data_IF_974227794176
#
_entry.id   IF_974227794176
#
_cell.length_a   1.000
_cell.length_b   1.000
_cell.length_c   1.000
_cell.angle_alpha   90.00
_cell.angle_beta   90.00
_cell.angle_gamma   90.00
#
_symmetry.space_group_name_H-M   'P 1'
#
loop_
_entity.id
_entity.type
_entity.pdbx_description
1 polymer ?
#
# COMPACT_ATOMS: atom_id res chain seq x y z
N UNK A 1 20.00 4.76 21.83
CA UNK A 1 19.01 3.40 22.24
C UNK A 1 17.97 3.24 21.24
N UNK A 2 16.98 3.91 20.95
CA UNK A 2 15.45 4.25 20.47
C UNK A 2 15.77 3.99 19.10
N UNK A 3 16.91 4.18 18.63
CA UNK A 3 17.54 3.88 16.86
C UNK A 3 18.28 2.96 16.61
N UNK A 4 18.77 1.75 17.49
CA UNK A 4 19.45 0.91 17.59
C UNK A 4 18.35 -0.21 17.84
N UNK A 5 17.29 0.05 18.77
CA UNK A 5 16.16 -1.22 18.74
C UNK A 5 14.91 -1.02 17.62
N UNK A 6 14.77 -0.10 16.68
CA UNK A 6 14.30 0.47 15.78
C UNK A 6 15.02 -0.59 14.45
N UNK A 7 16.09 -0.37 14.55
CA UNK A 7 16.41 -1.37 13.42
C UNK A 7 16.86 -2.31 13.49
N UNK A 8 17.25 -3.36 15.14
CA UNK A 8 17.34 -4.45 15.31
C UNK A 8 15.82 -5.36 15.20
N UNK A 9 14.54 -4.45 15.51
CA UNK A 9 13.35 -5.25 15.40
C UNK A 9 13.22 -5.33 13.28
N UNK A 10 13.83 -3.80 12.91
CA UNK A 10 13.00 -3.99 11.42
C UNK A 10 14.15 -4.97 10.76
N UNK A 11 15.42 -5.48 10.97
CA UNK A 11 16.34 -6.68 10.71
C UNK A 11 15.63 -8.20 10.78
N UNK A 12 14.83 -8.23 12.49
CA UNK A 12 14.00 -9.39 12.76
C UNK A 12 12.78 -9.69 11.65
N UNK A 13 12.46 -8.42 11.73
CA UNK A 13 11.27 -8.66 10.31
C UNK A 13 11.11 -8.78 9.51
N UNK A 14 12.97 -8.24 8.95
CA UNK A 14 13.19 -8.65 7.38
C UNK A 14 13.55 -9.89 7.40
N UNK A 15 13.95 -10.73 7.87
CA UNK A 15 14.43 -11.86 8.13
C UNK A 15 13.10 -12.95 7.65
N UNK A 16 12.25 -12.41 8.38
CA UNK A 16 10.74 -13.31 8.99
C UNK A 16 9.99 -12.87 8.40
N UNK A 17 10.06 -11.80 6.83
CA UNK A 17 8.61 -11.84 5.79
C UNK A 17 9.62 -11.43 4.49
N UNK A 18 10.91 -12.32 4.38
CA UNK A 18 11.86 -12.22 3.40
C UNK A 18 10.46 -13.30 2.19
N UNK A 19 10.12 -13.19 1.90
CA UNK A 19 9.14 -13.95 0.69
C UNK A 19 9.65 -13.42 -0.74
N UNK A 20 9.43 -14.56 -1.25
CA UNK A 20 9.35 -14.29 -2.90
C UNK A 20 8.03 -14.21 -3.72
N UNK A 21 6.89 -14.71 -2.76
CA UNK A 21 5.98 -14.45 -3.37
C UNK A 21 5.24 -13.50 -3.83
N UNK A 22 5.18 -12.45 -4.70
CA UNK A 22 4.53 -11.66 -5.23
C UNK A 22 2.87 -11.18 -4.76
N UNK A 23 2.09 -10.62 -3.88
CA UNK A 23 1.03 -10.31 -3.88
C UNK A 23 0.54 -9.05 -4.44
N UNK A 24 -0.53 -9.02 -5.79
CA UNK A 24 -0.85 -8.01 -5.24
C UNK A 24 -1.70 -7.07 -4.89
N UNK A 25 -1.34 -5.85 -5.17
CA UNK A 25 -1.66 -5.08 -3.49
C UNK A 25 -2.29 -3.48 -4.31
N UNK A 26 -3.76 -2.78 -3.69
CA UNK A 26 -4.47 -1.91 -3.95
C UNK A 26 -4.56 -1.33 -2.51
N UNK A 27 -3.57 -0.04 -2.65
CA UNK A 27 -4.20 0.88 -1.18
C UNK A 27 -4.56 2.30 -1.64
N UNK A 28 -5.78 2.43 -0.53
CA UNK A 28 -6.65 3.28 -0.87
C UNK A 28 -6.41 4.15 0.60
N UNK A 29 -6.51 5.53 -0.13
CA UNK A 29 -5.77 6.67 0.95
C UNK A 29 -7.03 7.20 1.04
N UNK A 30 -8.42 7.63 0.42
CA UNK A 30 -9.36 8.15 0.50
C UNK A 30 -10.51 7.11 -0.53
N UNK A 31 -11.85 7.67 -0.23
CA UNK A 31 -13.34 6.92 -0.97
C UNK A 31 -13.16 8.57 -1.63
N UNK A 32 -13.79 9.45 -1.53
CA UNK A 32 -13.88 10.18 -2.59
C UNK A 32 -13.15 11.88 -2.37
N UNK A 33 -12.61 11.64 -3.57
CA UNK A 33 -11.79 10.59 -4.91
C UNK A 33 -11.06 9.61 -4.23
N UNK A 34 -11.17 8.29 -4.76
CA UNK A 34 -10.48 7.43 -4.29
C UNK A 34 -9.11 8.12 -4.88
N UNK A 35 -8.29 7.99 -3.63
CA UNK A 35 -6.34 8.49 -4.21
C UNK A 35 -5.77 7.16 -3.79
N UNK A 36 -5.07 7.20 -4.24
CA UNK A 36 -4.06 5.71 -3.90
C UNK A 36 -2.50 6.66 -3.83
N UNK A 37 -1.37 5.76 -3.59
CA UNK A 37 -0.43 5.44 -3.99
C UNK A 37 0.74 5.37 -4.96
N UNK A 38 1.70 5.55 -5.80
CA UNK A 38 2.43 4.94 -6.51
C UNK A 38 3.95 5.24 -6.11
N UNK A 39 4.28 4.57 -7.58
CA UNK A 39 6.46 4.11 -7.26
C UNK A 39 6.53 3.86 -5.48
N UNK A 40 7.38 4.11 -5.56
CA UNK A 40 8.35 3.94 -4.42
C UNK A 40 7.88 5.39 -3.61
N UNK A 41 6.68 5.99 -3.54
CA UNK A 41 6.42 6.85 -2.44
C UNK A 41 5.86 6.44 -1.09
N UNK A 42 6.24 6.86 0.08
CA UNK A 42 5.41 6.37 0.96
C UNK A 42 3.76 6.23 1.52
N UNK A 43 3.36 4.90 1.54
CA UNK A 43 3.79 3.84 2.12
C UNK A 43 4.28 2.58 1.18
N UNK A 44 4.69 2.72 -0.28
CA UNK A 44 5.35 1.67 -1.07
C UNK A 44 6.10 0.63 -0.59
N UNK A 45 7.05 1.26 0.57
CA UNK A 45 8.17 0.70 0.88
C UNK A 45 8.10 -0.47 1.69
N UNK A 46 7.46 -0.21 3.27
CA UNK A 46 6.55 -1.01 3.90
C UNK A 46 5.81 -1.81 2.76
N UNK A 47 5.04 -2.40 1.72
CA UNK A 47 4.44 -3.58 0.68
C UNK A 47 5.48 -4.10 0.49
N UNK A 48 6.53 -3.13 -0.01
CA UNK A 48 7.78 -3.95 -0.98
C UNK A 48 8.58 -4.90 0.17
N UNK A 49 8.50 -4.44 1.08
CA UNK A 49 9.33 -4.84 2.09
C UNK A 49 8.87 -6.43 2.82
N UNK A 50 7.20 -6.73 2.32
CA UNK A 50 6.17 -7.76 2.89
C UNK A 50 6.12 -8.51 0.99
N UNK A 51 6.71 -8.22 0.34
CA UNK A 51 6.16 -8.57 -1.25
C UNK A 51 5.89 -8.18 -1.61
N UNK A 52 4.43 -7.48 -1.51
CA UNK A 52 3.56 -6.39 -2.00
C UNK A 52 3.72 -6.12 -3.34
N UNK A 53 3.46 -5.98 -4.27
CA UNK A 53 3.22 -5.11 -5.73
C UNK A 53 2.18 -4.30 -5.73
N UNK A 54 2.57 -2.95 -5.88
CA UNK A 54 1.43 -2.24 -5.98
C UNK A 54 0.93 -2.02 -7.38
N UNK A 55 0.16 -2.28 -7.91
CA UNK A 55 -1.03 -2.24 -9.23
C UNK A 55 -1.11 -1.05 -10.08
N UNK A 56 -0.87 0.25 -9.10
CA UNK A 56 -0.64 1.22 -9.62
C UNK A 56 1.14 2.25 -9.90
N UNK A 57 1.95 1.09 -9.26
CA UNK A 57 3.45 1.48 -9.27
C UNK A 57 4.16 2.23 -10.48
N UNK A 58 3.40 2.05 -12.12
CA UNK A 58 4.07 3.06 -13.18
C UNK A 58 3.00 3.86 -13.32
N UNK A 59 2.17 4.42 -12.40
CA UNK A 59 1.56 6.29 -12.57
C UNK A 59 2.55 7.27 -12.57
N UNK A 60 2.26 8.14 -13.45
CA UNK A 60 3.60 9.22 -13.12
C UNK A 60 3.23 10.51 -12.07
N UNK A 61 1.99 10.14 -11.74
CA UNK A 61 1.80 11.06 -10.57
C UNK A 61 1.93 10.30 -9.33
N UNK A 62 2.86 10.94 -7.92
CA UNK A 62 3.10 9.90 -6.92
C UNK A 62 1.68 9.25 -5.91
N UNK A 63 0.66 10.37 -6.10
CA UNK A 63 -0.57 9.72 -5.43
C UNK A 63 -1.57 10.34 -6.41
N UNK A 64 -2.01 9.47 -7.34
CA UNK A 64 -3.27 9.66 -8.08
C UNK A 64 -4.59 9.29 -7.91
N UNK A 65 -5.14 10.02 -8.43
CA UNK A 65 -6.90 9.89 -8.60
C UNK A 65 -7.04 8.86 -9.35
N UNK A 66 -7.60 7.96 -8.79
CA UNK A 66 -8.20 6.66 -9.87
C UNK A 66 -9.40 6.28 -10.00
N UNK A 67 -10.20 5.78 -10.80
CA UNK A 67 -11.33 5.51 -10.87
C UNK A 67 -11.50 3.64 -9.91
N UNK A 68 -13.07 3.95 -9.91
CA UNK A 68 -13.25 2.47 -9.91
C UNK A 68 -13.04 0.98 -10.58
N UNK A 69 -13.43 1.78 -12.03
CA UNK A 69 -13.31 0.94 -12.94
C UNK A 69 -11.93 0.61 -12.99
N UNK A 70 -10.88 1.14 -12.70
CA UNK A 70 -9.14 1.48 -12.79
C UNK A 70 -8.53 0.27 -11.94
N UNK A 71 -9.69 0.17 -10.82
CA UNK A 71 -9.00 -0.96 -9.54
C UNK A 71 -9.50 -2.21 -10.14
N UNK A 72 -10.72 -1.85 -11.01
CA UNK A 72 -11.53 -3.78 -11.12
C UNK A 72 -10.29 -4.11 -12.04
N UNK A 73 -10.58 -3.77 -13.18
CA UNK A 73 -9.38 -4.19 -13.98
C UNK A 73 -8.27 -4.30 -14.12
N UNK A 74 -7.62 -4.19 -13.23
CA UNK A 74 -6.45 -4.54 -12.24
C UNK A 74 -6.20 -5.84 -11.40
N UNK A 75 -7.11 -5.80 -10.66
CA UNK A 75 -8.03 -7.06 -10.30
C UNK A 75 -6.83 -7.48 -8.99
N UNK A 76 -6.74 -6.71 -8.38
CA UNK A 76 -5.48 -6.91 -7.21
C UNK A 76 -6.31 -7.59 -6.38
N UNK A 77 -5.16 -8.59 -5.03
CA UNK A 77 -5.34 -10.16 -4.57
C UNK A 77 -5.57 -9.46 -3.18
N UNK A 78 -5.53 -7.98 -3.20
CA UNK A 78 -5.74 -7.33 -1.50
C UNK A 78 -5.68 -5.86 -1.94
N UNK A 79 -7.12 -5.60 -1.15
CA UNK A 79 -7.57 -4.00 -0.36
C UNK A 79 -6.98 -3.74 0.80
N UNK A 80 -5.92 -2.90 0.48
CA UNK A 80 -6.15 -2.10 1.85
C UNK A 80 -6.84 -0.61 2.36
N UNK A 81 -7.30 -0.13 3.03
CA UNK A 81 -8.15 0.97 3.55
C UNK A 81 -8.02 1.41 4.57
N UNK A 82 -8.24 2.48 4.92
CA UNK A 82 -7.81 3.10 6.41
C UNK A 82 -9.68 3.52 7.03
N UNK A 83 -9.83 2.84 8.04
CA UNK A 83 -10.87 3.04 8.75
C UNK A 83 -11.83 4.06 8.69
N UNK A 84 -10.95 5.08 8.81
CA UNK A 84 -11.66 6.72 8.41
C UNK A 84 -11.96 6.53 6.73
N UNK A 85 -11.28 6.31 6.05
CA UNK A 85 -11.43 5.97 4.40
C UNK A 85 -13.05 5.22 4.33
N UNK A 86 -13.21 4.34 5.43
CA UNK A 86 -14.52 3.94 5.51
C UNK A 86 -15.61 4.39 6.29
N UNK A 87 -15.46 4.86 6.95
CA UNK A 87 -16.48 5.98 8.08
C UNK A 87 -16.95 6.93 7.29
N UNK A 88 -17.98 7.17 6.37
CA UNK A 88 -18.89 7.48 5.85
C UNK A 88 -19.95 7.52 7.26
N UNK A 89 -19.61 7.99 8.04
CA UNK A 89 -20.29 9.03 9.32
C UNK A 89 -21.09 10.23 8.89
N UNK A 90 -22.31 10.03 8.08
CA UNK A 90 -22.24 11.00 7.37
C UNK A 90 -23.86 10.31 6.75
N UNK A 91 -24.68 9.94 7.74
CA UNK A 91 -26.41 10.13 7.66
C UNK A 91 -26.81 11.20 9.08
#
# INVERSE_FOLDING_TARGET
KAAEDFRTQLSTLKEQYNTNEKVSYFYQLSEKPIITVAGKNWPSEVFTFCGGENIFAASSAPYPQVSIEQVITRQPEVIFTSRHAMSNDSM
#
